data_IF_412660659794
#
_entry.id   IF_412660659794
#
_cell.length_a   1.000
_cell.length_b   1.000
_cell.length_c   1.000
_cell.angle_alpha   90.00
_cell.angle_beta   90.00
_cell.angle_gamma   90.00
#
_symmetry.space_group_name_H-M   'P 1'
#
loop_
_entity.id
_entity.type
_entity.pdbx_description
1 polymer ?
#
# COMPACT_ATOMS: atom_id res chain seq x y z
N UNK A 1 12.56 7.41 -34.48
CA UNK A 1 11.62 6.03 -33.78
C UNK A 1 11.35 6.74 -32.24
N UNK A 2 9.75 6.66 -31.94
CA UNK A 2 9.46 6.90 -31.05
C UNK A 2 10.17 6.23 -29.67
N UNK A 3 10.08 6.86 -28.98
CA UNK A 3 10.45 6.12 -27.57
C UNK A 3 9.09 4.83 -27.21
N UNK A 4 9.66 3.92 -26.20
CA UNK A 4 8.66 3.01 -25.82
C UNK A 4 7.60 3.39 -24.90
N UNK A 5 6.66 2.83 -24.87
CA UNK A 5 5.44 3.60 -23.45
C UNK A 5 5.19 1.91 -23.09
N UNK A 6 4.63 2.54 -21.47
CA UNK A 6 3.80 1.55 -20.91
C UNK A 6 2.44 0.95 -21.24
N UNK A 7 2.28 1.99 -21.94
CA UNK A 7 0.96 1.99 -22.71
C UNK A 7 -0.50 1.40 -22.15
N UNK A 8 -0.33 1.99 -20.73
CA UNK A 8 -1.23 1.75 -19.62
C UNK A 8 -2.24 3.54 -19.77
N UNK A 9 -1.84 4.03 -19.91
CA UNK A 9 -2.47 5.69 -19.20
C UNK A 9 -1.94 6.95 -20.37
N UNK A 10 -2.34 8.10 -20.83
CA UNK A 10 -1.70 9.08 -21.17
C UNK A 10 -1.24 10.20 -20.32
N UNK A 11 -0.37 10.63 -20.68
CA UNK A 11 0.09 12.12 -20.08
C UNK A 11 -1.43 13.04 -20.00
N UNK A 12 -1.55 12.79 -18.10
CA UNK A 12 -2.31 14.11 -17.82
C UNK A 12 -1.65 15.21 -16.75
N UNK A 13 -1.90 16.35 -17.03
CA UNK A 13 -1.29 17.38 -15.86
C UNK A 13 -2.32 17.24 -14.88
N UNK A 14 -1.94 17.36 -13.59
CA UNK A 14 -2.87 17.62 -12.93
C UNK A 14 -3.67 18.64 -12.62
N UNK A 15 -3.15 19.70 -13.11
CA UNK A 15 -3.55 21.49 -12.89
C UNK A 15 -4.65 21.84 -14.38
N UNK A 16 -4.89 20.66 -15.10
CA UNK A 16 -5.87 20.54 -15.92
C UNK A 16 -6.90 19.66 -16.15
N UNK A 17 -7.23 18.61 -14.92
CA UNK A 17 -7.95 17.54 -14.97
C UNK A 17 -9.21 17.99 -14.50
N UNK A 18 -9.88 18.08 -14.18
CA UNK A 18 -11.25 17.70 -14.24
C UNK A 18 -11.33 18.05 -12.69
N UNK A 19 -12.27 19.05 -11.96
CA UNK A 19 -12.25 19.54 -10.23
C UNK A 19 -13.21 18.23 -10.05
N UNK A 20 -12.97 17.93 -8.66
CA UNK A 20 -13.99 16.77 -8.23
C UNK A 20 -14.01 16.78 -6.20
N UNK A 21 -14.76 16.02 -5.98
CA UNK A 21 -14.83 16.06 -4.12
C UNK A 21 -14.59 14.81 -4.01
N UNK A 22 -14.25 14.19 -3.02
CA UNK A 22 -14.28 13.33 -2.24
C UNK A 22 -15.31 13.27 -1.13
N UNK A 23 -15.94 12.01 -0.65
CA UNK A 23 -17.19 12.19 -0.28
C UNK A 23 -17.14 13.17 1.29
N UNK A 24 -18.31 13.86 1.28
CA UNK A 24 -18.43 15.26 2.17
C UNK A 24 -17.95 16.03 1.66
N UNK A 25 -17.92 16.51 0.36
CA UNK A 25 -16.95 17.77 -0.11
C UNK A 25 -15.57 17.71 0.42
N UNK A 26 -15.11 16.69 1.03
CA UNK A 26 -13.66 16.41 1.28
C UNK A 26 -12.55 16.35 0.26
N UNK A 27 -11.19 17.00 0.33
CA UNK A 27 -10.33 17.29 -0.80
C UNK A 27 -8.99 16.33 -0.70
N UNK A 28 -8.53 16.21 0.74
CA UNK A 28 -7.98 14.95 0.72
C UNK A 28 -8.02 13.84 1.78
N UNK A 29 -7.83 12.47 1.00
CA UNK A 29 -8.22 11.09 0.74
C UNK A 29 -6.64 10.68 1.67
N UNK A 30 -6.72 9.96 3.11
CA UNK A 30 -5.52 9.41 3.61
C UNK A 30 -6.04 8.04 4.01
N UNK A 31 -4.79 7.40 3.87
CA UNK A 31 -4.85 6.07 3.49
C UNK A 31 -3.25 5.46 4.07
N UNK A 32 -3.60 4.52 4.90
CA UNK A 32 -1.97 3.67 5.80
C UNK A 32 -2.29 2.54 5.17
N UNK A 33 -0.78 2.09 4.83
CA UNK A 33 -0.99 0.92 4.04
C UNK A 33 -0.13 -0.22 4.74
N UNK A 34 -0.06 -1.17 5.71
CA UNK A 34 0.55 -2.14 6.59
C UNK A 34 0.93 -3.15 5.80
N UNK A 35 2.38 -3.36 5.71
CA UNK A 35 2.80 -4.17 4.71
C UNK A 35 2.80 -5.32 5.86
N UNK A 36 1.94 -6.96 5.22
CA UNK A 36 2.35 -7.62 6.00
C UNK A 36 2.74 -8.87 5.70
N UNK A 37 3.89 -9.46 5.50
CA UNK A 37 4.80 -10.00 5.00
C UNK A 37 5.28 -10.93 5.65
N UNK A 38 5.24 -12.21 4.45
CA UNK A 38 6.37 -13.25 5.18
C UNK A 38 7.33 -13.73 3.94
N UNK A 39 8.75 -14.07 4.46
CA UNK A 39 9.79 -14.66 3.59
C UNK A 39 9.92 -16.08 4.25
N UNK A 40 10.79 -16.35 3.26
CA UNK A 40 11.13 -17.96 2.92
C UNK A 40 12.29 -17.69 3.54
N UNK A 41 12.73 -19.05 4.86
CA UNK A 41 13.85 -19.09 5.52
C UNK A 41 15.16 -19.56 4.01
N UNK A 42 16.55 -18.77 4.39
CA UNK A 42 17.08 -19.62 3.20
C UNK A 42 16.89 -19.19 1.53
N UNK A 43 15.65 -18.63 1.39
CA UNK A 43 15.47 -17.84 -0.09
C UNK A 43 16.57 -17.24 -0.76
N UNK A 44 16.96 -16.33 -0.04
CA UNK A 44 17.79 -15.55 -0.52
C UNK A 44 17.08 -13.42 -0.39
N UNK A 45 15.85 -13.90 -1.45
CA UNK A 45 14.96 -12.51 -1.08
C UNK A 45 14.13 -12.20 -0.26
N UNK A 46 15.06 -10.78 0.19
CA UNK A 46 14.17 -10.16 1.71
C UNK A 46 14.54 -8.86 1.87
N UNK A 47 13.86 -7.78 2.38
CA UNK A 47 14.43 -6.67 2.73
C UNK A 47 15.68 -7.22 3.70
N UNK A 48 17.06 -6.17 3.66
CA UNK A 48 17.95 -6.53 4.86
C UNK A 48 18.11 -5.12 5.32
N UNK A 49 18.06 -5.47 6.86
CA UNK A 49 18.86 -4.56 7.71
C UNK A 49 20.30 -4.08 7.57
N UNK A 50 21.06 -5.30 7.16
CA UNK A 50 22.36 -5.21 6.80
C UNK A 50 23.17 -5.67 5.64
N UNK A 51 23.96 -5.93 5.19
CA UNK A 51 24.55 -5.90 3.88
C UNK A 51 24.20 -8.26 3.98
N UNK A 52 23.66 -8.79 3.32
CA UNK A 52 23.43 -10.01 3.54
C UNK A 52 24.79 -10.80 3.27
N UNK A 53 24.38 -12.11 3.80
CA UNK A 53 25.50 -13.30 3.60
C UNK A 53 25.11 -14.22 2.98
N UNK A 54 25.53 -15.47 2.85
CA UNK A 54 25.46 -16.91 2.80
C UNK A 54 24.26 -17.10 3.42
N UNK A 55 23.35 -18.21 2.65
CA UNK A 55 22.52 -18.41 3.41
C UNK A 55 22.83 -19.47 3.74
N UNK A 56 21.94 -19.96 5.20
CA UNK A 56 20.73 -19.59 5.44
C UNK A 56 21.19 -17.62 6.73
N UNK A 57 20.63 -16.74 5.34
CA UNK A 57 20.91 -15.45 6.33
C UNK A 57 19.98 -15.01 7.66
N UNK A 58 20.33 -16.07 8.97
CA UNK A 58 19.50 -15.32 9.84
C UNK A 58 19.37 -14.38 10.13
N UNK A 59 20.18 -13.26 10.21
CA UNK A 59 20.25 -12.33 10.70
C UNK A 59 19.11 -11.38 9.88
N UNK A 60 19.13 -11.21 8.74
CA UNK A 60 17.74 -10.01 8.03
C UNK A 60 16.41 -10.89 8.19
N UNK A 61 16.86 -12.73 7.56
CA UNK A 61 15.34 -13.12 8.21
C UNK A 61 14.60 -12.52 9.37
N UNK A 62 15.69 -13.12 10.79
CA UNK A 62 14.66 -12.66 12.13
C UNK A 62 14.51 -11.22 12.51
N UNK A 63 14.86 -10.46 11.67
CA UNK A 63 14.97 -8.83 11.48
C UNK A 63 13.25 -8.78 10.99
N UNK A 64 13.07 -9.28 9.77
CA UNK A 64 11.91 -9.57 9.08
C UNK A 64 10.94 -10.22 9.88
N UNK A 65 11.00 -11.54 10.73
CA UNK A 65 10.49 -12.17 11.27
C UNK A 65 9.93 -11.11 12.67
N UNK A 66 10.89 -10.63 13.36
CA UNK A 66 9.89 -9.79 14.59
C UNK A 66 9.14 -8.80 14.11
N UNK A 67 8.94 -8.69 12.71
CA UNK A 67 7.38 -7.99 12.12
C UNK A 67 6.10 -8.19 12.53
N UNK A 68 6.24 -9.62 12.14
CA UNK A 68 5.03 -10.66 12.45
C UNK A 68 4.94 -11.00 14.04
N UNK A 69 5.70 -10.94 14.94
CA UNK A 69 5.91 -11.03 16.13
C UNK A 69 5.57 -10.36 17.51
N UNK A 70 5.93 -9.15 16.95
CA UNK A 70 6.32 -8.04 18.00
C UNK A 70 5.91 -6.61 17.29
N UNK A 71 6.89 -6.24 15.89
CA UNK A 71 6.44 -5.39 15.56
C UNK A 71 4.84 -4.55 15.31
N UNK A 72 3.95 -5.83 14.76
CA UNK A 72 2.72 -5.79 13.88
C UNK A 72 1.61 -5.05 15.33
N UNK A 73 1.86 -5.88 16.36
CA UNK A 73 1.20 -5.91 17.78
C UNK A 73 0.98 -4.30 18.21
N UNK A 74 2.67 -3.87 18.21
CA UNK A 74 2.40 -2.66 18.67
C UNK A 74 2.10 -0.92 17.92
N UNK A 75 2.01 -1.92 16.41
CA UNK A 75 0.88 -0.78 15.16
C UNK A 75 -0.47 -0.90 15.41
N UNK A 76 -0.66 -2.13 16.03
CA UNK A 76 -2.18 -2.09 15.97
C UNK A 76 -2.73 -1.51 17.18
N UNK A 77 -1.96 -1.81 18.23
CA UNK A 77 -2.36 -0.68 19.79
C UNK A 77 -2.11 0.77 19.00
N UNK A 78 -1.17 0.97 18.24
CA UNK A 78 -1.43 2.51 17.83
C UNK A 78 -2.42 3.07 17.07
N UNK A 79 -2.69 2.26 16.23
CA UNK A 79 -3.75 2.05 15.46
C UNK A 79 -5.11 1.99 16.27
N UNK A 80 -5.27 1.51 17.34
CA UNK A 80 -6.57 1.97 17.87
C UNK A 80 -6.56 2.83 19.21
N UNK A 81 -5.49 3.18 19.69
CA UNK A 81 -5.78 4.24 20.15
C UNK A 81 -5.87 5.89 19.57
N UNK A 82 -5.28 6.10 17.65
CA UNK A 82 -5.55 7.16 17.01
C UNK A 82 -6.67 6.78 16.59
N UNK A 83 -7.39 5.72 16.31
CA UNK A 83 -8.62 5.34 15.66
C UNK A 83 -8.41 5.53 13.95
N UNK A 84 -6.98 5.29 13.87
CA UNK A 84 -6.88 5.19 12.21
C UNK A 84 -7.06 3.82 11.63
N UNK A 85 -7.88 3.80 10.52
CA UNK A 85 -7.80 2.99 9.57
C UNK A 85 -7.15 2.66 8.41
N UNK A 86 -7.02 1.15 8.38
CA UNK A 86 -5.77 0.57 7.93
C UNK A 86 -6.11 0.01 6.84
N UNK A 87 -5.43 -0.13 5.78
CA UNK A 87 -4.97 -1.65 4.26
C UNK A 87 -4.23 -1.94 4.74
N UNK A 88 -4.44 -3.19 4.77
CA UNK A 88 -3.49 -4.74 4.93
C UNK A 88 -2.97 -5.15 3.50
N UNK A 89 -1.43 -4.91 3.62
CA UNK A 89 -0.90 -5.55 2.17
C UNK A 89 -0.59 -6.76 2.41
N UNK A 90 -1.36 -7.82 2.38
CA UNK A 90 -1.37 -9.42 3.15
C UNK A 90 -0.53 -10.20 2.17
N UNK A 91 0.35 -11.16 2.52
CA UNK A 91 0.75 -12.27 1.53
C UNK A 91 0.09 -13.15 1.60
N UNK A 92 -0.28 -13.88 0.97
CA UNK A 92 -1.52 -15.16 1.44
C UNK A 92 -0.71 -16.15 2.11
N UNK A 93 0.12 -16.29 2.91
CA UNK A 93 1.22 -16.99 3.54
C UNK A 93 0.74 -16.85 4.75
N UNK A 94 0.22 -15.91 5.02
CA UNK A 94 0.64 -15.11 6.60
C UNK A 94 -1.02 -15.74 7.32
N UNK A 95 -1.97 -16.29 6.23
CA UNK A 95 -3.18 -17.16 7.43
C UNK A 95 -2.77 -18.43 7.29
N UNK A 96 -1.72 -18.67 7.17
CA UNK A 96 -0.85 -20.05 7.20
C UNK A 96 -0.06 -19.59 8.87
N UNK A 97 0.53 -18.62 8.53
CA UNK A 97 2.02 -18.92 9.58
C UNK A 97 1.62 -18.05 10.41
N UNK A 98 0.75 -16.82 10.47
CA UNK A 98 0.47 -16.31 11.82
C UNK A 98 -0.93 -15.53 11.52
N UNK A 99 -2.15 -16.36 11.37
CA UNK A 99 -3.51 -16.25 11.25
C UNK A 99 -4.11 -14.78 12.39
N UNK A 100 -3.72 -15.20 13.60
CA UNK A 100 -3.98 -14.32 14.42
C UNK A 100 -4.20 -12.62 14.37
N UNK A 101 -2.73 -12.64 13.47
CA UNK A 101 -2.69 -10.85 13.23
C UNK A 101 -3.24 -10.52 12.24
N UNK A 102 -3.81 -11.72 11.16
CA UNK A 102 -4.85 -10.73 9.92
C UNK A 102 -6.36 -10.82 11.01
N UNK A 103 -6.42 -11.86 11.73
CA UNK A 103 -7.98 -11.91 12.62
C UNK A 103 -7.78 -10.47 13.20
N UNK A 104 -6.94 -10.32 14.11
CA UNK A 104 -7.08 -9.15 14.96
C UNK A 104 -7.30 -7.68 14.26
N UNK A 105 -6.58 -7.44 12.86
CA UNK A 105 -7.19 -5.96 12.05
C UNK A 105 -8.59 -6.49 11.15
N UNK A 106 -9.15 -7.61 11.15
CA UNK A 106 -10.53 -8.04 10.58
C UNK A 106 -11.55 -7.35 11.57
N UNK A 107 -11.19 -7.73 12.84
CA UNK A 107 -12.19 -7.49 14.17
C UNK A 107 -12.00 -5.92 13.92
N UNK A 108 -11.32 -4.80 13.05
CA UNK A 108 -11.19 -3.56 13.19
C UNK A 108 -11.75 -2.83 11.65
N UNK A 109 -11.81 -3.92 10.95
CA UNK A 109 -12.93 -3.83 9.47
C UNK A 109 -11.86 -2.88 8.95
N UNK A 110 -11.10 -3.04 9.21
CA UNK A 110 -9.43 -2.89 8.67
C UNK A 110 -9.14 -3.71 6.80
N UNK A 111 -9.34 -2.78 5.91
CA UNK A 111 -9.01 -3.49 4.01
C UNK A 111 -8.21 -4.47 4.31
N UNK A 112 -8.34 -5.83 3.49
CA UNK A 112 -7.73 -6.49 3.17
C UNK A 112 -6.96 -6.32 1.56
N UNK A 113 -6.23 -6.31 1.42
CA UNK A 113 -5.12 -5.88 -0.17
C UNK A 113 -4.44 -6.95 -0.37
N UNK A 114 -4.84 -7.94 -1.36
CA UNK A 114 -3.64 -9.07 -1.84
C UNK A 114 -2.29 -8.06 -1.95
N UNK A 115 -1.18 -9.40 -1.40
CA UNK A 115 -0.10 -8.78 -1.43
C UNK A 115 0.86 -9.90 -1.96
N UNK A 116 0.36 -10.93 -3.15
CA UNK A 116 1.10 -11.86 -3.45
C UNK A 116 0.65 -12.95 -2.52
N UNK A 117 1.95 -14.26 -2.57
CA UNK A 117 1.91 -15.69 -2.19
C UNK A 117 2.98 -15.03 -0.76
N UNK A 118 4.16 -14.76 -1.43
CA UNK A 118 4.99 -14.25 -0.06
C UNK A 118 6.25 -13.12 -1.09
N UNK A 119 6.80 -12.23 -0.14
CA UNK A 119 7.93 -11.73 -0.34
C UNK A 119 9.54 -12.29 -0.31
N UNK A 120 9.29 -13.37 -1.20
CA UNK A 120 10.10 -14.36 -1.30
C UNK A 120 10.38 -14.43 -2.98
N UNK A 121 9.59 -14.15 -3.47
CA UNK A 121 9.53 -13.92 -4.83
C UNK A 121 8.75 -12.84 -5.46
N UNK A 122 9.39 -12.59 -6.52
CA UNK A 122 8.73 -11.61 -7.84
C UNK A 122 8.18 -11.74 -9.20
N UNK A 123 6.91 -10.74 -9.40
CA UNK A 123 6.23 -11.14 -10.19
C UNK A 123 6.78 -10.96 -11.28
N UNK A 124 7.84 -9.95 -11.46
CA UNK A 124 8.69 -9.56 -12.82
C UNK A 124 9.15 -11.03 -13.36
N UNK A 125 9.56 -12.05 -12.54
CA UNK A 125 10.19 -12.77 -12.60
C UNK A 125 9.79 -13.75 -13.02
N UNK A 126 8.73 -14.20 -13.50
CA UNK A 126 7.36 -15.22 -13.63
C UNK A 126 6.87 -14.88 -14.93
N UNK A 127 6.96 -15.58 -16.02
CA UNK A 127 6.07 -16.08 -17.10
C UNK A 127 4.87 -15.90 -17.23
N UNK A 128 3.86 -15.03 -17.83
CA UNK A 128 2.99 -14.14 -17.72
C UNK A 128 1.62 -15.62 -17.29
N UNK A 129 1.81 -17.32 -17.77
CA UNK A 129 1.34 -17.98 -17.08
C UNK A 129 1.45 -18.71 -15.85
N UNK A 130 3.02 -18.03 -15.85
CA UNK A 130 3.24 -18.51 -13.56
C UNK A 130 2.82 -17.85 -13.04
N UNK A 131 2.71 -15.95 -13.19
CA UNK A 131 1.84 -14.98 -12.73
C UNK A 131 0.88 -15.39 -12.40
N UNK A 132 -0.10 -15.52 -13.50
CA UNK A 132 -1.60 -15.70 -13.32
C UNK A 132 -2.00 -17.06 -12.38
N UNK A 133 -1.32 -17.93 -12.33
CA UNK A 133 -1.10 -19.20 -11.25
C UNK A 133 -1.05 -18.07 -10.03
N UNK A 134 -0.12 -17.54 -9.55
CA UNK A 134 0.22 -16.95 -8.51
C UNK A 134 -0.94 -16.18 -8.30
N UNK A 135 -1.26 -15.60 -8.86
CA UNK A 135 -2.47 -14.51 -8.61
C UNK A 135 -3.64 -15.31 -8.19
N UNK A 136 -4.36 -16.44 -8.85
CA UNK A 136 -5.15 -17.02 -8.81
C UNK A 136 -5.16 -18.12 -7.44
N UNK A 137 -4.21 -18.38 -7.12
CA UNK A 137 -3.63 -19.11 -5.85
C UNK A 137 -3.69 -17.83 -4.36
N UNK A 138 -3.15 -16.52 -4.74
CA UNK A 138 -3.59 -16.02 -3.53
C UNK A 138 -4.29 -15.53 -3.60
N UNK A 139 -5.39 -15.34 -4.98
CA UNK A 139 -6.91 -14.64 -4.40
C UNK A 139 -8.13 -15.61 -3.82
N UNK A 140 -7.44 -16.98 -4.39
CA UNK A 140 -8.24 -18.32 -4.01
C UNK A 140 -7.74 -18.29 -2.12
N UNK A 141 -6.66 -17.99 -1.69
CA UNK A 141 -6.50 -18.32 -0.39
C UNK A 141 -7.22 -17.26 0.45
N UNK A 142 -7.16 -15.63 -0.05
CA UNK A 142 -7.57 -14.65 0.72
C UNK A 142 -9.44 -14.77 0.53
N UNK A 143 -9.82 -15.13 -0.41
CA UNK A 143 -11.22 -15.19 -0.42
C UNK A 143 -11.61 -16.42 0.51
N UNK A 144 -11.20 -17.83 1.06
CA UNK A 144 -11.57 -18.60 1.60
C UNK A 144 -11.47 -17.96 3.07
N UNK A 145 -10.66 -17.10 3.34
CA UNK A 145 -10.25 -16.77 4.72
C UNK A 145 -11.24 -15.91 4.74
N UNK A 146 -11.27 -14.52 4.33
CA UNK A 146 -12.48 -13.24 4.04
C UNK A 146 -13.45 -13.44 3.68
N UNK A 147 -14.31 -14.25 3.15
CA UNK A 147 -15.34 -14.70 2.72
C UNK A 147 -15.63 -13.69 1.21
N UNK A 148 -14.75 -13.17 0.42
CA UNK A 148 -14.82 -11.99 -0.18
C UNK A 148 -13.74 -11.89 -1.09
N UNK A 149 -14.00 -11.60 -2.40
CA UNK A 149 -12.59 -11.58 -3.03
C UNK A 149 -11.90 -10.18 -3.11
N UNK A 150 -10.31 -10.22 -2.83
CA UNK A 150 -9.80 -8.77 -2.22
C UNK A 150 -10.24 -7.95 -3.86
N UNK A 151 -10.48 -6.57 -3.74
CA UNK A 151 -10.59 -5.70 -4.35
C UNK A 151 -9.37 -5.02 -5.35
N UNK A 152 -8.46 -5.06 -4.05
CA UNK A 152 -6.73 -4.35 -4.26
C UNK A 152 -5.61 -5.61 -4.34
N UNK A 153 -5.19 -5.21 -4.92
CA UNK A 153 -3.28 -6.05 -4.97
C UNK A 153 -2.16 -4.76 -5.61
N UNK A 154 -1.23 -5.03 -4.36
CA UNK A 154 -0.14 -4.59 -4.77
C UNK A 154 0.94 -5.85 -5.00
N UNK A 155 1.89 -5.41 -5.96
CA UNK A 155 2.53 -6.95 -6.43
C UNK A 155 3.88 -6.90 -5.48
N UNK A 156 4.28 -8.07 -4.45
CA UNK A 156 5.43 -8.22 -3.71
C UNK A 156 6.51 -7.72 -4.65
N UNK A 157 7.36 -6.61 -4.29
CA UNK A 157 8.57 -6.06 -4.33
C UNK A 157 7.84 -5.38 -5.34
N UNK A 158 6.81 -4.80 -5.66
CA UNK A 158 6.06 -4.05 -6.40
C UNK A 158 6.91 -4.10 -7.55
N UNK A 159 6.64 -5.39 -7.85
CA UNK A 159 7.44 -5.95 -9.17
C UNK A 159 6.24 -6.12 -10.51
N UNK A 160 5.74 -5.40 -10.57
CA UNK A 160 4.62 -5.94 -11.48
C UNK A 160 5.67 -5.90 -12.44
N UNK A 161 4.58 -6.31 -13.46
CA UNK A 161 5.26 -7.00 -15.04
C UNK A 161 4.44 -6.36 -16.11
N UNK A 162 4.80 -6.66 -17.28
CA UNK A 162 4.16 -5.31 -18.14
C UNK A 162 2.64 -5.93 -18.39
N UNK A 163 2.37 -7.30 -17.94
CA UNK A 163 0.97 -8.12 -18.34
C UNK A 163 0.07 -7.83 -16.94
N UNK A 164 0.82 -7.84 -15.34
CA UNK A 164 -0.42 -7.44 -14.09
C UNK A 164 -0.95 -7.00 -14.50
N UNK A 165 -1.07 -5.76 -14.82
CA UNK A 165 -2.95 -5.32 -14.48
C UNK A 165 -3.61 -6.04 -15.64
N UNK A 166 -3.57 -6.61 -16.62
CA UNK A 166 -4.30 -7.42 -17.29
C UNK A 166 -4.57 -8.39 -16.52
N UNK A 167 -3.90 -9.35 -16.25
CA UNK A 167 -4.43 -10.49 -15.35
C UNK A 167 -4.87 -9.68 -14.35
N UNK A 168 -4.97 -8.99 -13.22
CA UNK A 168 -5.37 -8.59 -12.19
C UNK A 168 -7.03 -8.11 -12.58
N UNK A 169 -6.92 -7.55 -13.29
CA UNK A 169 -8.86 -7.62 -14.12
C UNK A 169 -9.01 -8.69 -14.63
N UNK A 170 -8.52 -9.33 -14.98
CA UNK A 170 -9.45 -10.46 -15.54
C UNK A 170 -9.71 -11.35 -14.36
N UNK A 171 -9.14 -11.25 -13.40
CA UNK A 171 -9.04 -11.97 -11.90
C UNK A 171 -9.77 -11.46 -11.34
N UNK A 172 -10.66 -10.01 -11.53
CA UNK A 172 -11.76 -9.67 -11.24
C UNK A 172 -11.16 -8.38 -10.27
N UNK A 173 -9.83 -7.85 -9.95
CA UNK A 173 -9.54 -7.11 -9.32
C UNK A 173 -9.90 -5.70 -9.29
N UNK A 174 -9.96 -4.63 -8.55
CA UNK A 174 -10.60 -3.33 -9.09
C UNK A 174 -9.66 -2.31 -9.25
N UNK A 175 -8.63 -2.23 -8.15
CA UNK A 175 -7.51 -0.96 -8.30
C UNK A 175 -6.10 -2.15 -8.31
N UNK A 176 -4.68 -1.35 -8.20
CA UNK A 176 -3.58 -1.88 -7.70
C UNK A 176 -3.09 -0.51 -7.20
N UNK A 177 -1.99 -0.85 -6.42
CA UNK A 177 -1.05 -0.11 -6.11
C UNK A 177 0.37 0.04 -5.95
N UNK A 178 0.44 -0.37 -7.34
CA UNK A 178 2.27 -0.85 -7.79
C UNK A 178 2.97 0.47 -8.55
N UNK A 179 2.38 1.69 -8.45
CA UNK A 179 2.67 3.01 -9.31
C UNK A 179 2.74 4.30 -7.66
N UNK A 180 3.60 5.27 -7.96
CA UNK A 180 3.63 6.43 -7.78
C UNK A 180 4.03 7.78 -8.05
N UNK A 181 3.26 7.24 -9.79
CA UNK A 181 3.63 8.81 -10.78
C UNK A 181 2.45 9.68 -10.55
N UNK A 182 1.38 9.64 -9.29
CA UNK A 182 0.60 10.83 -9.62
C UNK A 182 0.06 10.84 -8.32
N UNK A 183 -0.59 12.05 -7.82
CA UNK A 183 -1.49 12.05 -6.21
C UNK A 183 -3.07 12.04 -6.45
N UNK A 184 -3.11 11.54 -7.66
CA UNK A 184 -4.59 11.49 -8.12
C UNK A 184 -4.50 9.91 -8.27
N UNK A 185 -5.55 9.05 -8.68
CA UNK A 185 -6.46 7.97 -9.11
C UNK A 185 -5.82 8.16 -10.80
N UNK A 186 -5.73 6.92 -11.36
CA UNK A 186 -5.48 6.93 -12.91
C UNK A 186 -6.30 5.65 -13.52
N UNK A 187 -7.11 5.88 -14.36
CA UNK A 187 -7.21 4.34 -15.14
C UNK A 187 -5.85 3.50 -15.84
N UNK A 188 -5.93 2.61 -15.49
CA UNK A 188 -5.16 2.20 -16.53
C UNK A 188 -5.72 1.44 -17.31
N UNK A 189 -5.47 1.52 -19.10
CA UNK A 189 -5.53 0.48 -19.77
C UNK A 189 -5.09 -1.02 -19.85
N UNK A 190 -6.51 -1.62 -20.05
CA UNK A 190 -6.18 -3.22 -19.86
C UNK A 190 -6.67 -3.84 -21.50
N UNK A 191 -5.95 -5.19 -21.45
CA UNK A 191 -6.68 -6.06 -22.85
C UNK A 191 -8.00 -5.87 -22.64
N UNK A 192 -8.39 -6.00 -21.56
CA UNK A 192 -10.19 -6.33 -21.59
C UNK A 192 -11.05 -5.36 -21.50
N UNK A 193 -10.60 -3.79 -20.68
CA UNK A 193 -11.13 -2.99 -20.29
C UNK A 193 -9.95 -1.58 -19.05
N UNK A 194 -10.67 -1.42 -18.14
CA UNK A 194 -9.74 -0.77 -17.22
C UNK A 194 -9.46 -1.66 -15.96
N UNK A 195 -8.11 -1.13 -15.26
CA UNK A 195 -8.46 -1.06 -13.86
C UNK A 195 -7.56 0.01 -12.88
N UNK A 196 -8.17 0.53 -11.79
CA UNK A 196 -7.57 1.93 -11.34
C UNK A 196 -6.03 1.83 -10.54
N UNK A 197 -5.15 2.52 -11.07
CA UNK A 197 -4.15 2.63 -10.81
C UNK A 197 -4.43 3.72 -8.80
N UNK A 198 -4.19 2.92 -7.96
CA UNK A 198 -4.17 4.26 -6.43
C UNK A 198 -2.68 4.34 -5.85
N UNK A 199 -3.09 6.05 -5.74
CA UNK A 199 -0.99 6.39 -6.00
C UNK A 199 -0.72 5.69 -4.57
N UNK A 200 0.39 4.93 -4.95
CA UNK A 200 1.72 4.18 -3.55
C UNK A 200 2.26 4.96 -3.01
N UNK A 201 2.48 5.41 -1.80
CA UNK A 201 3.12 6.38 -1.39
C UNK A 201 4.78 6.04 -1.46
N UNK A 202 5.40 5.77 -2.45
CA UNK A 202 7.20 5.07 -2.43
C UNK A 202 7.67 6.10 -1.63
N UNK A 203 7.83 7.60 -1.96
CA UNK A 203 8.26 8.30 -0.94
C UNK A 203 8.40 8.07 0.24
N UNK A 204 6.92 8.09 1.06
CA UNK A 204 6.45 7.68 2.49
C UNK A 204 6.10 6.59 2.50
N UNK A 205 6.86 5.81 2.10
CA UNK A 205 7.06 4.09 2.21
C UNK A 205 8.63 4.24 3.89
N UNK A 206 8.66 3.15 4.71
CA UNK A 206 9.68 3.15 5.28
C UNK A 206 10.56 2.34 4.63
N UNK A 207 10.54 1.03 3.92
CA UNK A 207 11.82 0.92 3.37
C UNK A 207 12.36 1.51 1.90
N UNK A 208 12.07 3.06 1.66
CA UNK A 208 12.97 3.34 0.67
C UNK A 208 13.55 4.11 1.68
N UNK A 209 13.00 4.93 2.43
CA UNK A 209 13.22 5.78 3.75
C UNK A 209 14.52 5.32 4.41
N UNK A 210 14.20 4.21 5.49
CA UNK A 210 14.44 3.90 6.18
C UNK A 210 16.15 2.81 6.13
N UNK A 211 15.17 1.88 5.66
CA UNK A 211 16.03 0.95 5.30
C UNK A 211 16.99 1.28 3.45
N UNK A 212 16.85 1.62 2.70
CA UNK A 212 17.35 2.42 1.91
C UNK A 212 18.04 3.46 1.55
N UNK A 213 17.59 4.36 1.86
CA UNK A 213 18.03 6.07 2.19
C UNK A 213 18.76 6.56 3.31
N UNK A 214 18.60 5.43 4.67
CA UNK A 214 19.08 5.43 6.04
C UNK A 214 18.43 6.76 6.30
N UNK A 215 17.37 7.40 6.18
CA UNK A 215 17.04 8.40 6.96
C UNK A 215 16.75 7.82 8.55
N UNK A 216 16.54 8.85 9.23
CA UNK A 216 16.29 8.57 10.92
C UNK A 216 14.89 8.42 11.09
N UNK A 217 14.88 7.92 12.23
CA UNK A 217 13.08 8.09 12.92
C UNK A 217 12.72 9.34 12.79
N UNK A 218 13.19 10.41 13.54
CA UNK A 218 12.56 11.34 13.34
C UNK A 218 12.14 12.21 11.69
N UNK A 219 13.26 11.69 11.32
CA UNK A 219 13.34 12.50 9.85
C UNK A 219 12.35 11.86 8.82
N UNK A 220 11.76 11.13 9.00
CA UNK A 220 11.08 10.03 8.59
C UNK A 220 9.31 10.51 9.13
N UNK A 221 9.70 10.56 10.35
CA UNK A 221 8.49 10.96 10.79
C UNK A 221 7.87 12.58 10.50
N UNK A 222 9.18 13.48 10.22
CA UNK A 222 9.04 14.61 9.38
C UNK A 222 8.27 14.76 8.35
N UNK A 223 9.06 13.77 7.27
CA UNK A 223 8.84 13.45 5.99
C UNK A 223 7.29 13.22 6.07
N UNK A 224 6.66 12.54 6.95
CA UNK A 224 5.46 11.97 7.12
C UNK A 224 4.15 13.68 7.03
N UNK A 225 5.04 14.22 8.30
CA UNK A 225 4.27 15.21 8.34
C UNK A 225 4.35 16.29 7.37
N UNK A 226 5.37 16.60 6.99
CA UNK A 226 5.38 18.07 5.68
C UNK A 226 4.96 17.29 4.76
N UNK A 227 4.54 15.91 3.96
CA UNK A 227 4.05 15.97 3.54
C UNK A 227 2.93 16.04 3.29
N UNK A 228 1.88 15.54 4.45
CA UNK A 228 0.18 15.80 4.80
C UNK A 228 0.37 17.20 4.74
N UNK A 229 0.65 18.13 5.30
CA UNK A 229 0.42 19.72 5.86
C UNK A 229 0.60 20.08 4.21
N UNK A 230 1.27 19.90 3.79
CA UNK A 230 1.30 20.32 2.27
C UNK A 230 0.73 20.09 1.46
N UNK A 231 0.05 18.65 1.48
CA UNK A 231 -0.92 17.95 0.35
C UNK A 231 -2.55 18.70 0.95
N UNK A 232 -2.10 19.18 2.15
CA UNK A 232 -3.25 19.44 3.20
C UNK A 232 -3.77 20.67 2.36
N UNK A 233 -2.61 21.78 2.47
CA UNK A 233 -2.75 22.81 1.97
C UNK A 233 -3.09 22.78 0.26
N UNK A 234 -2.62 22.14 -0.61
CA UNK A 234 -2.86 21.91 -2.05
C UNK A 234 -4.01 21.19 -2.31
N UNK A 235 -4.27 20.53 -1.53
CA UNK A 235 -6.09 19.62 -1.93
C UNK A 235 -7.22 21.25 -2.18
N UNK A 236 -7.06 22.21 -1.62
CA UNK A 236 -7.75 23.08 -1.95
C UNK A 236 -8.13 23.31 -3.04
N UNK A 237 -6.99 23.10 -4.04
CA UNK A 237 -7.27 22.87 -5.73
C UNK A 237 -7.44 21.58 -6.39
N UNK A 238 -7.19 20.79 -5.72
CA UNK A 238 -7.49 19.44 -7.02
C UNK A 238 -7.54 18.75 -5.39
N UNK A 239 -8.14 17.37 -5.88
CA UNK A 239 -8.77 16.33 -4.74
C UNK A 239 -7.42 15.53 -5.03
N UNK A 240 -6.97 15.13 -3.53
CA UNK A 240 -5.41 14.44 -3.39
C UNK A 240 -5.53 13.30 -2.57
N UNK A 241 -4.58 12.45 -2.95
CA UNK A 241 -4.72 11.20 -2.41
C UNK A 241 -3.57 11.14 -1.30
N UNK A 242 -3.30 10.83 0.08
CA UNK A 242 -2.15 10.60 0.49
C UNK A 242 -2.10 9.70 1.26
N UNK A 243 -1.04 8.68 1.13
CA UNK A 243 -0.58 7.33 1.38
C UNK A 243 0.33 7.47 2.37
N UNK A 244 0.36 6.40 2.97
CA UNK A 244 1.80 6.15 4.36
C UNK A 244 1.90 4.71 4.28
N UNK A 245 3.41 4.37 3.74
CA UNK A 245 3.43 2.92 3.71
C UNK A 245 4.32 2.25 4.54
N UNK A 246 4.22 1.54 5.31
CA UNK A 246 4.53 1.11 6.78
C UNK A 246 5.39 -0.60 6.94
N UNK A 247 6.24 -1.24 7.82
CA UNK A 247 6.31 -2.40 7.67
C UNK A 247 7.06 -2.60 9.07
N UNK A 248 6.09 -3.30 9.73
CA UNK A 248 6.25 -3.67 11.09
C UNK A 248 7.80 -3.92 11.85
N UNK A 249 8.46 -4.70 11.06
CA UNK A 249 9.77 -4.60 11.21
C UNK A 249 10.28 -3.95 11.36
N UNK A 250 10.24 -2.64 10.73
CA UNK A 250 10.57 -1.33 10.51
C UNK A 250 10.46 -0.27 11.92
N UNK A 251 9.66 -0.11 11.19
CA UNK A 251 8.18 1.11 12.07
C UNK A 251 8.22 0.76 13.83
N UNK A 252 8.11 -0.62 13.85
CA UNK A 252 7.51 -1.13 15.16
C UNK A 252 8.34 -1.69 15.92
N UNK A 253 9.74 -1.08 15.59
CA UNK A 253 10.77 -1.21 16.39
C UNK A 253 10.33 0.03 17.77
N UNK A 254 10.75 0.06 19.05
CA UNK A 254 10.25 1.20 19.84
C UNK A 254 10.71 2.52 19.93
N UNK A 255 12.11 2.45 19.15
CA UNK A 255 12.63 4.00 18.87
C UNK A 255 11.95 4.52 17.76
N UNK A 256 11.37 3.77 16.85
CA UNK A 256 11.23 4.33 15.24
C UNK A 256 9.21 4.72 15.86
N UNK A 257 8.85 3.83 16.73
CA UNK A 257 7.30 3.60 16.59
C UNK A 257 7.01 4.94 17.69
N UNK A 258 7.91 5.61 18.56
CA UNK A 258 8.06 6.56 18.90
C UNK A 258 7.78 7.98 18.53
N UNK A 259 8.73 7.98 17.05
CA UNK A 259 8.23 9.08 16.01
C UNK A 259 7.44 8.79 15.08
N UNK A 260 7.24 7.60 14.51
CA UNK A 260 5.95 7.58 13.91
C UNK A 260 4.46 7.89 14.39
N UNK A 261 4.28 7.91 16.25
CA UNK A 261 3.17 7.96 17.04
C UNK A 261 2.99 9.58 17.01
N UNK A 262 4.36 10.07 16.82
CA UNK A 262 4.17 11.97 16.97
C UNK A 262 3.46 12.06 15.68
N UNK A 263 3.98 11.71 14.52
CA UNK A 263 3.36 12.18 13.10
C UNK A 263 1.91 11.60 12.77
N UNK A 264 1.27 9.99 13.06
CA UNK A 264 0.10 10.04 13.41
C UNK A 264 -0.81 10.73 13.82
N UNK A 265 -0.54 10.65 15.56
CA UNK A 265 -1.30 11.92 16.19
C UNK A 265 -1.28 13.25 15.42
N UNK A 266 -0.46 13.85 15.10
CA UNK A 266 -0.56 15.16 14.39
C UNK A 266 -1.78 14.90 13.07
N UNK A 267 -1.53 14.08 11.89
CA UNK A 267 -2.56 13.92 11.37
C UNK A 267 -3.94 13.48 12.36
N UNK A 268 -3.96 12.52 12.77
CA UNK A 268 -5.33 12.15 13.64
C UNK A 268 -6.04 13.84 13.71
N UNK A 269 -5.37 14.48 14.99
CA UNK A 269 -6.03 15.78 15.31
C UNK A 269 -6.06 16.58 14.10
N UNK A 270 -4.90 16.67 13.51
CA UNK A 270 -5.81 17.46 11.71
C UNK A 270 -7.19 16.85 11.29
N UNK A 271 -6.92 15.73 11.44
CA UNK A 271 -8.07 14.93 10.56
C UNK A 271 -9.54 15.48 11.47
N UNK A 272 -9.32 15.65 13.32
CA UNK A 272 -10.57 15.63 13.93
C UNK A 272 -10.98 17.24 13.78
N UNK A 273 -9.76 18.27 13.53
CA UNK A 273 -10.23 19.71 13.24
C UNK A 273 -10.79 19.89 11.89
N UNK A 274 -10.23 19.18 11.00
CA UNK A 274 -10.46 19.55 9.34
C UNK A 274 -11.19 18.46 8.70
N UNK A 275 -12.14 18.08 9.37
CA UNK A 275 -13.36 17.12 9.25
C UNK A 275 -13.70 17.05 8.21
N UNK A 276 -14.03 18.42 7.90
CA UNK A 276 -14.82 18.50 6.22
C UNK A 276 -13.61 19.15 5.14
N UNK A 277 -12.56 18.43 5.30
CA UNK A 277 -11.87 18.52 4.27
C UNK A 277 -10.80 17.33 4.18
N UNK A 278 -10.54 16.47 5.31
CA UNK A 278 -9.45 15.06 5.16
C UNK A 278 -10.19 13.91 5.15
N UNK A 279 -10.87 13.36 4.56
CA UNK A 279 -11.25 11.68 4.69
C UNK A 279 -10.14 10.53 4.94
N UNK A 280 -10.38 10.00 6.40
CA UNK A 280 -9.48 8.70 6.46
C UNK A 280 -10.39 7.48 6.13
N UNK A 281 -9.26 7.05 5.33
CA UNK A 281 -10.32 6.12 4.40
C UNK A 281 -9.15 4.50 3.95
N UNK A 282 -9.67 3.76 3.42
CA UNK A 282 -8.74 2.51 3.24
C UNK A 282 -9.00 3.09 1.17
N UNK A 283 -7.74 2.33 0.49
CA UNK A 283 -7.41 2.47 -1.09
C UNK A 283 -8.42 1.95 -1.65
N UNK A 284 -9.40 1.11 -1.11
CA UNK A 284 -10.29 0.48 -1.86
C UNK A 284 -11.57 1.12 -1.85
N UNK A 285 -11.97 1.85 -0.68
CA UNK A 285 -13.01 2.85 -1.01
C UNK A 285 -12.69 4.04 -1.83
N UNK A 286 -10.83 4.58 -1.90
CA UNK A 286 -11.18 5.62 -2.82
C UNK A 286 -11.40 5.09 -4.43
N UNK A 287 -10.96 3.82 -4.53
CA UNK A 287 -11.16 2.95 -5.51
C UNK A 287 -12.80 3.24 -6.03
N UNK A 288 -13.15 2.60 -5.36
CA UNK A 288 -15.08 2.59 -5.25
C UNK A 288 -15.25 4.31 -5.53
N UNK A 289 -15.31 4.95 -4.90
CA UNK A 289 -15.29 6.44 -4.91
C UNK A 289 -15.19 7.10 -6.63
N UNK A 290 -14.17 6.49 -7.04
CA UNK A 290 -13.85 7.03 -8.64
C UNK A 290 -14.84 6.11 -9.62
N UNK A 291 -14.53 4.87 -9.15
CA UNK A 291 -15.46 3.80 -10.12
C UNK A 291 -16.86 4.24 -9.94
N UNK A 292 -17.52 4.68 -8.95
CA UNK A 292 -19.21 5.21 -9.30
C UNK A 292 -19.14 7.00 -10.12
N UNK A 293 -17.90 7.75 -9.62
CA UNK A 293 -17.79 9.06 -10.48
C UNK A 293 -18.34 8.55 -11.84
N UNK A 294 -18.68 9.98 -12.56
CA UNK A 294 -18.75 10.03 -14.22
C UNK A 294 -17.45 9.69 -14.84
N UNK A 295 -17.71 9.13 -16.02
CA UNK A 295 -16.65 8.76 -16.97
C UNK A 295 -16.30 9.83 -17.23
N UNK A 296 -14.49 10.12 -17.19
CA UNK A 296 -14.12 11.41 -18.02
C UNK A 296 -13.11 12.38 -16.80
N UNK A 297 -13.90 12.42 -15.40
CA UNK A 297 -13.28 12.80 -13.81
C UNK A 297 -12.17 12.42 -14.17
N UNK A 298 -11.60 11.48 -14.14
CA UNK A 298 -10.63 11.15 -13.65
C UNK A 298 -9.70 10.56 -14.98
N UNK A 299 -8.27 10.68 -15.22
CA UNK A 299 -7.59 10.20 -16.32
C UNK A 299 -7.74 9.11 -16.75
#
# INVERSE_FOLDING_TARGET
MSLRTHDRYAYSAITQRPDYSWPGDRRLAIYIALNLEHFAFGSGLGASLAPGGPQPDVLNYAWRDYGNRVGVWRLLELFDQLQLPVALLVNSEIYDYCPEVVAAFRQRHDEIVAHGRTNSERQNDLSEAAEARLIAETTTVITQHEGTLPQGWLGPWIAQSETTPDLLQEAGYRYLLDWCHDDQPVWFKTRQGRILSVPYPQEINDIPAIAVRRAGAAEFADMIVDNFDELLEQSVSHPLVFGIALHPYIVGQPFRLRHLRRALTHISQQAAIAENRIWLTHPGQIAAQIAAMPEGLVP
#
